data_IF_352623507361
#
_entry.id   IF_352623507361
#
_cell.length_a   1.000
_cell.length_b   1.000
_cell.length_c   1.000
_cell.angle_alpha   90.00
_cell.angle_beta   90.00
_cell.angle_gamma   90.00
#
_symmetry.space_group_name_H-M   'P 1'
#
loop_
_entity.id
_entity.type
_entity.pdbx_description
1 polymer ?
#
# COMPACT_ATOMS: atom_id res chain seq x y z
N UNK A 1 -3.23 -22.46 6.56
CA UNK A 1 -1.87 -21.82 7.59
C UNK A 1 -1.45 -21.06 7.09
N UNK A 2 -0.89 -21.77 5.70
CA UNK A 2 0.41 -20.56 4.60
C UNK A 2 -0.19 -19.63 4.05
N UNK A 3 -1.78 -19.55 3.81
CA UNK A 3 -2.62 -18.29 3.34
C UNK A 3 -2.78 -17.17 3.55
N UNK A 4 -2.97 -17.61 4.63
CA UNK A 4 -2.87 -16.25 6.43
C UNK A 4 -2.13 -15.67 6.33
N UNK A 5 -0.66 -16.53 6.55
CA UNK A 5 0.90 -15.61 6.64
C UNK A 5 1.08 -15.00 5.15
N UNK A 6 1.29 -15.80 4.43
CA UNK A 6 1.05 -14.91 2.99
C UNK A 6 0.20 -13.48 2.81
N UNK A 7 -1.01 -13.31 3.79
CA UNK A 7 -1.62 -12.54 3.28
C UNK A 7 -1.60 -11.54 4.33
N UNK A 8 -0.91 -11.76 5.61
CA UNK A 8 -0.24 -10.44 6.62
C UNK A 8 0.93 -10.01 5.88
N UNK A 9 1.95 -10.87 5.09
CA UNK A 9 3.16 -10.34 3.91
C UNK A 9 2.50 -9.20 3.12
N UNK A 10 1.66 -9.52 2.27
CA UNK A 10 1.24 -8.68 1.55
C UNK A 10 0.63 -7.59 1.68
N UNK A 11 -0.06 -7.34 2.82
CA UNK A 11 -0.38 -6.47 3.31
C UNK A 11 0.48 -5.73 3.92
N UNK A 12 1.48 -5.74 4.66
CA UNK A 12 2.12 -5.12 5.14
C UNK A 12 3.62 -4.76 4.33
N UNK A 13 3.98 -5.20 3.16
CA UNK A 13 4.10 -5.21 2.12
C UNK A 13 4.20 -3.71 1.10
N UNK A 14 2.60 -3.68 0.71
CA UNK A 14 2.70 -2.58 0.36
C UNK A 14 2.12 -1.23 1.16
N UNK A 15 1.70 -1.52 2.18
CA UNK A 15 1.83 -0.28 3.41
C UNK A 15 3.25 -0.33 3.66
N UNK A 16 3.91 -1.11 3.99
CA UNK A 16 5.82 -0.38 4.41
C UNK A 16 6.18 0.57 2.91
N UNK A 17 5.81 -0.06 1.69
CA UNK A 17 6.48 1.28 1.16
C UNK A 17 5.74 2.31 0.37
N UNK A 18 4.42 2.22 0.84
CA UNK A 18 3.86 3.64 0.67
C UNK A 18 4.12 4.52 1.90
N UNK A 19 4.08 4.27 3.02
CA UNK A 19 4.67 4.74 4.12
C UNK A 19 5.65 5.29 4.04
N UNK A 20 7.17 4.14 3.62
CA UNK A 20 8.08 4.70 3.13
C UNK A 20 8.47 6.04 2.21
N UNK A 21 7.82 6.18 1.13
CA UNK A 21 7.04 6.95 -0.14
C UNK A 21 6.76 8.40 0.64
N UNK A 22 5.70 8.01 1.54
CA UNK A 22 5.04 9.53 2.02
C UNK A 22 6.19 10.16 3.88
N UNK A 23 7.16 8.62 4.30
CA UNK A 23 8.43 9.81 5.00
C UNK A 23 9.64 10.10 3.92
N UNK A 24 10.10 9.58 3.04
CA UNK A 24 10.87 10.09 2.46
C UNK A 24 10.17 11.49 1.62
N UNK A 25 9.03 11.67 1.03
CA UNK A 25 8.57 13.02 0.61
C UNK A 25 9.09 14.22 1.46
N UNK A 26 9.46 15.26 0.66
CA UNK A 26 9.47 16.57 1.12
C UNK A 26 8.94 17.92 0.79
N UNK A 27 7.38 17.25 0.83
CA UNK A 27 6.31 18.21 0.72
C UNK A 27 6.13 18.50 1.90
N UNK A 28 5.55 19.77 2.39
CA UNK A 28 4.94 20.74 3.29
C UNK A 28 3.73 20.03 3.96
N UNK A 29 2.72 19.64 3.05
CA UNK A 29 1.48 19.51 2.95
C UNK A 29 1.29 18.28 3.37
N UNK A 30 0.35 17.52 4.81
CA UNK A 30 0.42 15.92 4.40
C UNK A 30 -0.04 15.53 2.97
N UNK A 31 -1.23 16.09 2.55
CA UNK A 31 -2.28 15.67 1.23
C UNK A 31 -1.13 15.62 0.48
N UNK A 32 -0.41 16.34 0.54
CA UNK A 32 0.82 16.78 -0.97
C UNK A 32 1.42 15.60 -0.81
N UNK A 33 2.43 15.38 0.34
CA UNK A 33 2.89 13.99 0.42
C UNK A 33 2.66 12.99 0.40
N UNK A 34 1.01 12.42 0.80
CA UNK A 34 0.71 11.28 -0.08
C UNK A 34 0.42 11.33 -1.40
N UNK A 35 -0.12 12.46 -2.05
CA UNK A 35 -0.12 12.41 -3.36
C UNK A 35 1.37 12.22 -4.05
N UNK A 36 2.33 12.67 -3.51
CA UNK A 36 3.48 12.80 -4.23
C UNK A 36 3.73 11.48 -4.20
N UNK A 37 4.00 10.03 -3.27
CA UNK A 37 4.14 9.10 -2.40
C UNK A 37 2.86 8.05 -3.11
N UNK A 38 2.09 8.09 -3.56
CA UNK A 38 0.97 7.34 -4.02
C UNK A 38 1.42 7.71 -5.82
N UNK A 39 1.53 8.50 -6.23
CA UNK A 39 1.92 8.98 -7.52
C UNK A 39 3.39 8.20 -7.64
N UNK A 40 4.51 8.30 -7.17
CA UNK A 40 5.65 7.57 -7.37
C UNK A 40 5.98 6.17 -7.04
N UNK A 41 4.82 5.67 -6.22
CA UNK A 41 5.03 4.27 -5.90
C UNK A 41 3.41 3.78 -6.38
N UNK A 42 2.58 4.01 -6.20
CA UNK A 42 1.38 3.32 -6.56
C UNK A 42 1.44 2.38 -7.87
N UNK A 43 1.77 2.80 -9.32
CA UNK A 43 2.09 2.42 -10.30
C UNK A 43 3.17 1.11 -9.88
N UNK A 44 4.50 1.08 -9.44
CA UNK A 44 5.26 0.23 -9.57
C UNK A 44 4.62 -0.97 -8.15
N UNK A 45 3.83 -0.37 -7.34
CA UNK A 45 3.45 -1.59 -6.15
C UNK A 45 2.00 -2.29 -6.61
N UNK A 46 1.32 -1.41 -7.99
CA UNK A 46 0.46 -2.75 -8.16
C UNK A 46 0.50 -3.31 -9.39
N UNK A 47 1.96 -2.67 -9.98
CA UNK A 47 2.59 -3.36 -11.30
C UNK A 47 3.32 -4.71 -10.71
N UNK A 48 3.73 -4.71 -9.38
CA UNK A 48 4.26 -6.16 -8.43
C UNK A 48 3.67 -6.87 -7.93
N UNK A 49 1.99 -6.38 -7.78
CA UNK A 49 0.64 -7.48 -6.96
C UNK A 49 0.49 -8.19 -9.00
N UNK A 50 0.24 -7.43 -9.45
CA UNK A 50 0.23 -8.20 -11.13
C UNK A 50 1.01 -9.36 -11.47
N UNK A 51 2.04 -8.78 -11.45
CA UNK A 51 3.21 -9.67 -12.29
C UNK A 51 3.12 -11.33 -10.84
N UNK A 52 2.64 -11.03 -9.31
CA UNK A 52 2.26 -12.09 -8.62
C UNK A 52 1.01 -12.71 -9.03
N UNK A 53 0.02 -11.99 -9.02
CA UNK A 53 -1.21 -12.72 -9.99
C UNK A 53 -1.01 -13.73 -11.20
N UNK A 54 -0.16 -13.19 -12.06
CA UNK A 54 0.20 -13.77 -13.37
C UNK A 54 0.89 -15.37 -12.66
N UNK A 55 1.57 -15.02 -12.24
CA UNK A 55 2.75 -16.23 -11.60
C UNK A 55 1.86 -17.45 -10.82
N UNK A 56 0.32 -16.99 -10.41
CA UNK A 56 -0.61 -17.71 -9.32
C UNK A 56 -0.90 -18.38 -10.72
N UNK A 57 -1.49 -17.40 -11.75
CA UNK A 57 -2.54 -18.04 -13.10
C UNK A 57 -2.63 -19.40 -13.38
N UNK A 58 -1.35 -19.99 -13.40
CA UNK A 58 -1.02 -21.29 -13.77
C UNK A 58 -1.57 -22.55 -13.00
N UNK A 59 -1.73 -22.11 -11.84
CA UNK A 59 -2.16 -23.00 -10.55
C UNK A 59 -3.51 -23.09 -10.98
N UNK A 60 -4.32 -22.33 -11.67
CA UNK A 60 -5.91 -22.61 -11.80
C UNK A 60 -6.26 -23.68 -12.76
N UNK A 61 -5.25 -23.96 -13.11
CA UNK A 61 -5.53 -25.09 -14.49
C UNK A 61 -5.75 -26.71 -13.74
N UNK A 62 -4.86 -26.31 -12.59
CA UNK A 62 -4.59 -27.62 -11.69
C UNK A 62 -5.52 -28.40 -11.47
N UNK A 63 -6.41 -29.68 -11.57
CA UNK A 63 -7.62 -30.40 -10.93
C UNK A 63 -7.33 -30.87 -10.14
N UNK A 64 -7.00 -30.02 -8.77
CA UNK A 64 -6.21 -30.33 -7.36
C UNK A 64 -7.20 -29.31 -7.08
N UNK A 65 -8.66 -29.72 -6.09
CA UNK A 65 -8.99 -29.13 -4.90
C UNK A 65 -7.97 -27.68 -4.38
N UNK A 66 -7.11 -28.10 -3.65
CA UNK A 66 -6.01 -27.96 -2.73
C UNK A 66 -5.66 -26.36 -3.44
N UNK A 67 -5.13 -26.89 -4.87
CA UNK A 67 -4.45 -25.49 -5.42
C UNK A 67 -5.22 -24.84 -5.75
N UNK A 68 -6.40 -25.26 -6.47
CA UNK A 68 -7.32 -24.05 -6.81
C UNK A 68 -7.74 -23.06 -5.78
N UNK A 69 -7.99 -23.85 -4.35
CA UNK A 69 -8.32 -23.10 -3.10
C UNK A 69 -7.44 -22.43 -3.26
N UNK A 70 -6.26 -22.45 -3.19
CA UNK A 70 -4.76 -21.63 -2.61
C UNK A 70 -4.60 -20.29 -3.97
N UNK A 71 -5.10 -20.50 -5.24
CA UNK A 71 -5.14 -19.22 -6.15
C UNK A 71 -6.18 -18.48 -5.66
N UNK A 72 -7.54 -18.78 -5.21
CA UNK A 72 -8.62 -18.36 -4.99
C UNK A 72 -7.79 -17.35 -3.66
N UNK A 73 -7.05 -18.08 -2.69
CA UNK A 73 -6.78 -17.22 -1.66
C UNK A 73 -6.15 -16.49 -1.67
N UNK A 74 -4.96 -16.11 -2.53
CA UNK A 74 -3.44 -15.36 -3.25
C UNK A 74 -4.41 -14.18 -3.67
N UNK A 75 -5.05 -14.49 -4.71
CA UNK A 75 -6.06 -13.73 -5.29
C UNK A 75 -6.80 -12.67 -4.49
N UNK A 76 -7.44 -13.11 -3.42
CA UNK A 76 -8.23 -12.35 -3.00
C UNK A 76 -7.20 -11.38 -1.72
N UNK A 77 -6.04 -12.05 -1.38
CA UNK A 77 -5.42 -11.77 -0.34
C UNK A 77 -4.67 -10.34 -0.91
N UNK A 78 -4.44 -10.69 -2.41
CA UNK A 78 -3.42 -9.59 -2.90
C UNK A 78 -4.70 -8.28 -3.08
N UNK A 79 -6.08 -8.40 -3.40
CA UNK A 79 -6.84 -7.71 -4.11
C UNK A 79 -7.21 -6.76 -2.73
N UNK A 80 -6.96 -7.78 -1.13
CA UNK A 80 -7.26 -7.25 0.21
C UNK A 80 -6.35 -5.76 0.65
N UNK A 81 -5.03 -6.91 -0.16
CA UNK A 81 -4.20 -6.23 0.63
C UNK A 81 -3.77 -4.42 -0.32
N UNK A 82 -3.84 -4.52 -1.57
CA UNK A 82 -3.95 -3.34 -2.14
C UNK A 82 -4.82 -2.58 -2.00
N UNK A 83 -6.27 -2.60 -1.53
CA UNK A 83 -7.30 -2.05 -1.41
C UNK A 83 -7.25 -1.15 -0.18
N UNK A 84 -6.90 -2.07 0.90
CA UNK A 84 -6.17 -1.86 2.28
C UNK A 84 -5.01 -0.79 2.28
N UNK A 85 -3.76 -1.10 1.39
CA UNK A 85 -2.60 -0.71 1.48
C UNK A 85 -2.48 0.80 0.81
N UNK A 86 -3.33 0.84 -0.34
CA UNK A 86 -3.22 2.19 -1.47
C UNK A 86 -4.84 3.13 -1.03
N UNK A 87 -5.47 2.76 -0.63
CA UNK A 87 -7.10 3.26 -0.46
C UNK A 87 -6.78 3.96 1.22
N UNK A 88 -6.99 2.86 2.56
CA UNK A 88 -7.00 2.80 4.03
C UNK A 88 -5.99 3.45 4.16
N UNK A 89 -4.70 3.01 4.25
CA UNK A 89 -3.32 3.97 4.61
C UNK A 89 -3.30 5.33 4.46
N UNK A 90 -3.08 5.48 3.05
CA UNK A 90 -3.15 6.75 3.02
C UNK A 90 -4.15 8.20 3.40
N UNK A 91 -5.57 7.51 3.46
CA UNK A 91 -6.45 8.43 4.10
C UNK A 91 -6.28 8.52 5.24
N UNK A 92 -5.76 7.07 5.81
CA UNK A 92 -5.02 7.57 7.53
C UNK A 92 -4.14 8.04 8.17
N UNK A 93 -3.08 8.04 7.48
CA UNK A 93 -2.12 9.38 7.02
C UNK A 93 -2.21 10.09 7.40
N UNK A 94 -3.17 11.28 5.77
CA UNK A 94 -3.54 12.24 5.61
C UNK A 94 -4.39 12.69 7.16
N UNK A 95 -5.26 11.81 7.45
CA UNK A 95 -6.00 12.45 8.67
C UNK A 95 -5.35 12.65 9.63
N UNK A 96 -4.69 11.57 9.96
CA UNK A 96 -4.04 11.20 11.50
C UNK A 96 -2.68 12.28 11.56
N UNK A 97 -1.72 12.20 10.52
CA UNK A 97 -0.27 13.10 10.50
C UNK A 97 -1.02 14.88 10.07
N UNK A 98 -1.75 15.28 9.29
CA UNK A 98 -2.60 16.09 9.42
C UNK A 98 -2.73 17.04 10.72
N UNK A 99 -3.06 16.23 11.27
CA UNK A 99 -3.67 16.90 13.16
C UNK A 99 -2.42 17.22 14.06
N UNK A 100 -0.81 16.69 13.46
CA UNK A 100 0.44 16.86 14.08
C UNK A 100 0.79 17.97 13.38
N UNK A 101 0.92 18.17 12.36
CA UNK A 101 1.08 19.55 11.68
C UNK A 101 0.38 20.87 11.80
N UNK A 102 -0.53 20.99 12.49
CA UNK A 102 -0.97 21.95 13.02
C UNK A 102 -0.36 22.63 14.76
N UNK A 103 0.71 21.66 14.95
CA UNK A 103 1.19 22.06 16.42
C UNK A 103 2.51 22.66 15.93
N UNK A 104 2.88 22.18 14.75
CA UNK A 104 4.16 22.80 14.46
C UNK A 104 4.18 24.00 13.30
N UNK A 105 3.10 25.08 13.48
CA UNK A 105 3.34 26.43 13.47
C UNK A 105 3.54 27.02 14.18
N UNK A 106 5.69 27.17 14.70
CA UNK A 106 5.80 28.79 14.84
C UNK A 106 5.99 29.30 13.35
N UNK A 107 5.24 30.23 13.61
CA UNK A 107 5.83 31.24 12.86
C UNK A 107 7.11 31.34 12.31
N UNK A 108 7.91 31.11 11.23
CA UNK A 108 8.04 32.33 10.38
C UNK A 108 8.32 31.89 8.73
N UNK A 109 7.08 32.91 8.13
CA UNK A 109 7.48 34.24 7.25
C UNK A 109 7.62 35.33 7.87
N UNK A 110 8.54 35.68 8.27
CA UNK A 110 9.37 37.07 8.10
C UNK A 110 10.43 37.02 7.36
N UNK A 111 10.90 38.42 6.40
CA UNK A 111 11.68 38.53 5.03
C UNK A 111 12.76 38.53 5.48
N UNK A 112 13.61 38.42 4.47
CA UNK A 112 14.63 39.05 3.84
C UNK A 112 14.98 38.35 2.31
#
# INVERSE_FOLDING_TARGET
MITIIMSIGFSVDYSAHITYGYVISAESTPEKRVKTALGALGWPVTQGAMSTILAVVVLADVPAYMIVTFFKTVFLSIALGLLHGLVFLPVMLSLFVGGSCILLSPEDKVGA
#
